data_IF_786243954300
#
_entry.id   IF_786243954300
#
_cell.length_a   1.000
_cell.length_b   1.000
_cell.length_c   1.000
_cell.angle_alpha   90.00
_cell.angle_beta   90.00
_cell.angle_gamma   90.00
#
_symmetry.space_group_name_H-M   'P 1'
#
loop_
_entity.id
_entity.type
_entity.pdbx_description
1 polymer ?
#
# COMPACT_ATOMS: atom_id res chain seq x y z
N UNK A 1 16.30 -6.82 -13.44
CA UNK A 1 14.91 -6.90 -13.01
C UNK A 1 15.07 -7.38 -11.47
N UNK A 2 15.11 -6.08 -10.97
CA UNK A 2 14.96 -5.94 -9.42
C UNK A 2 13.82 -5.93 -8.65
N UNK A 3 13.60 -7.16 -8.18
CA UNK A 3 11.94 -7.54 -7.22
C UNK A 3 11.86 -6.91 -6.41
N UNK A 4 10.74 -5.92 -6.69
CA UNK A 4 10.12 -5.60 -5.58
C UNK A 4 9.93 -6.23 -3.80
N UNK A 5 10.64 -5.34 -2.88
CA UNK A 5 10.75 -6.00 -1.69
C UNK A 5 9.15 -6.43 -1.14
N UNK A 6 9.23 -7.27 -0.75
CA UNK A 6 7.90 -7.83 0.61
C UNK A 6 8.11 -6.07 1.41
N UNK A 7 6.73 -5.89 1.55
CA UNK A 7 6.14 -4.43 2.19
C UNK A 7 6.87 -4.16 3.48
N UNK A 8 7.24 -5.60 4.06
CA UNK A 8 7.55 -5.47 5.59
C UNK A 8 8.95 -6.47 5.73
N UNK A 9 9.65 -6.82 4.96
CA UNK A 9 10.72 -8.00 5.41
C UNK A 9 11.96 -7.19 5.72
N UNK A 10 12.09 -6.17 5.56
CA UNK A 10 13.59 -5.31 5.91
C UNK A 10 13.19 -4.16 7.20
N UNK A 11 11.96 -4.18 7.33
CA UNK A 11 11.03 -2.66 9.05
C UNK A 11 10.68 -3.81 10.13
N UNK A 12 10.66 -4.95 9.93
CA UNK A 12 9.68 -6.06 10.69
C UNK A 12 11.17 -5.99 12.32
N UNK A 13 12.34 -5.95 11.83
CA UNK A 13 13.80 -5.90 13.10
C UNK A 13 13.57 -4.43 13.69
N UNK A 14 13.76 -3.19 13.29
CA UNK A 14 14.37 -1.97 13.69
C UNK A 14 12.99 -1.35 13.98
N UNK A 15 12.17 -1.34 13.40
CA UNK A 15 10.41 -0.64 14.15
C UNK A 15 10.12 -1.18 15.05
N UNK A 16 10.48 -2.50 15.54
CA UNK A 16 9.30 -2.94 16.24
C UNK A 16 9.71 -2.53 17.79
N UNK A 17 11.05 -1.64 17.68
CA UNK A 17 11.40 -1.65 19.30
C UNK A 17 10.95 -0.26 19.68
N UNK A 18 10.76 1.15 18.85
CA UNK A 18 10.76 2.54 19.16
C UNK A 18 9.71 3.09 19.09
N UNK A 19 8.41 2.18 18.77
CA UNK A 19 6.87 2.71 18.49
C UNK A 19 6.14 1.94 19.49
N UNK A 20 6.20 0.99 20.57
CA UNK A 20 4.96 0.70 21.51
C UNK A 20 4.11 -0.09 20.56
N UNK A 21 4.01 -0.63 19.90
CA UNK A 21 3.07 -1.10 19.04
C UNK A 21 3.71 -2.90 19.66
N UNK A 22 2.13 -3.17 20.59
CA UNK A 22 2.16 -4.73 21.14
C UNK A 22 1.35 -5.21 19.39
N UNK A 23 1.93 -5.62 18.90
CA UNK A 23 1.43 -6.79 17.72
C UNK A 23 2.26 -8.09 17.99
N UNK A 24 0.81 -8.62 19.23
CA UNK A 24 0.61 -10.15 18.82
C UNK A 24 0.37 -10.52 17.91
N UNK A 25 1.42 -10.94 16.83
CA UNK A 25 1.11 -12.19 15.85
C UNK A 25 1.06 -13.07 15.86
N UNK A 26 0.01 -13.76 16.69
CA UNK A 26 -0.50 -14.74 17.11
C UNK A 26 -1.34 -15.55 16.05
N UNK A 27 -1.28 -16.39 14.85
CA UNK A 27 -1.82 -17.15 14.16
C UNK A 27 -2.45 -17.20 13.15
N UNK A 28 -2.34 -16.30 11.98
CA UNK A 28 -2.80 -16.05 10.30
C UNK A 28 -1.37 -16.27 9.65
N UNK A 29 -1.15 -17.48 8.80
CA UNK A 29 -0.62 -17.44 7.47
C UNK A 29 -1.53 -16.05 6.08
N UNK A 30 -0.59 -15.28 6.35
CA UNK A 30 -1.17 -14.42 5.33
C UNK A 30 -1.49 -15.36 3.77
N UNK A 31 -2.25 -15.28 3.56
CA UNK A 31 -2.65 -15.38 1.88
C UNK A 31 -2.66 -14.87 0.23
N UNK A 32 -1.73 -13.41 0.74
CA UNK A 32 -1.74 -12.78 -0.32
C UNK A 32 0.04 -12.12 -0.26
N UNK A 33 0.86 -12.27 -0.98
CA UNK A 33 2.03 -11.38 -0.97
C UNK A 33 1.19 -9.86 -0.99
N UNK A 34 2.27 -9.05 0.26
CA UNK A 34 2.21 -7.45 -0.28
C UNK A 34 3.44 -6.57 -0.27
N UNK A 35 3.50 -6.64 -1.56
CA UNK A 35 4.64 -5.73 -1.86
C UNK A 35 4.65 -3.82 -2.15
N UNK A 36 5.99 -3.35 -1.87
CA UNK A 36 5.61 -2.36 -2.13
C UNK A 36 6.67 -1.62 -3.53
N UNK A 37 5.91 -0.63 -4.03
CA UNK A 37 6.72 -0.09 -5.70
C UNK A 37 8.04 0.26 -4.77
N UNK A 38 9.43 -0.13 -5.47
CA UNK A 38 10.60 0.50 -5.97
C UNK A 38 10.93 0.96 -6.54
N UNK A 39 11.75 2.33 -6.68
CA UNK A 39 11.91 2.79 -7.84
C UNK A 39 13.04 2.10 -8.45
N UNK A 40 13.33 2.44 -10.00
CA UNK A 40 14.77 1.95 -10.34
C UNK A 40 16.29 1.93 -9.75
N UNK A 41 16.12 2.75 -8.49
CA UNK A 41 17.68 2.68 -7.91
C UNK A 41 17.18 1.70 -6.59
N UNK A 42 16.01 1.12 -6.25
CA UNK A 42 15.56 0.40 -5.13
C UNK A 42 15.43 1.32 -4.04
N UNK A 43 14.88 2.33 -4.27
CA UNK A 43 14.32 2.91 -2.97
C UNK A 43 13.15 3.23 -2.77
N UNK A 44 12.62 2.79 -1.74
CA UNK A 44 11.06 2.50 -1.48
C UNK A 44 10.25 3.80 -0.94
N UNK A 45 9.52 4.05 -1.85
CA UNK A 45 8.80 5.64 -2.14
C UNK A 45 7.81 5.39 -1.39
N UNK A 46 7.27 4.45 -1.00
CA UNK A 46 5.93 3.63 -0.05
C UNK A 46 6.36 4.20 1.34
N UNK A 47 6.92 3.66 1.87
CA UNK A 47 7.74 3.58 3.43
C UNK A 47 8.05 5.23 3.64
N UNK A 48 8.92 5.54 2.56
CA UNK A 48 9.24 7.14 2.40
C UNK A 48 7.76 7.98 2.67
N UNK A 49 6.80 7.96 2.13
CA UNK A 49 5.67 8.40 2.34
C UNK A 49 4.91 8.20 3.86
N UNK A 50 4.83 6.93 3.90
CA UNK A 50 4.14 6.16 5.63
C UNK A 50 5.02 6.74 6.71
N UNK A 51 6.11 6.95 6.53
CA UNK A 51 7.12 7.45 7.91
C UNK A 51 6.65 9.16 8.09
N UNK A 52 6.31 10.01 7.11
CA UNK A 52 5.92 11.31 7.16
C UNK A 52 4.09 11.22 8.42
N UNK A 53 3.65 10.19 8.32
CA UNK A 53 2.09 10.03 8.61
C UNK A 53 1.94 9.82 9.74
N UNK A 54 1.18 10.88 10.48
CA UNK A 54 0.85 10.71 12.52
C UNK A 54 0.45 9.44 12.52
N UNK A 55 0.38 8.91 13.80
CA UNK A 55 0.05 7.88 14.50
C UNK A 55 -0.94 7.15 14.02
N UNK A 56 -2.30 8.28 14.32
CA UNK A 56 -3.63 7.68 13.42
C UNK A 56 -3.57 7.20 12.00
N UNK A 57 -2.60 7.82 10.78
CA UNK A 57 -2.63 7.27 9.50
C UNK A 57 -1.71 6.27 9.57
N UNK A 58 -0.47 5.90 10.05
CA UNK A 58 0.30 5.02 10.82
C UNK A 58 -0.77 3.21 10.94
N UNK A 59 -1.53 3.44 11.78
CA UNK A 59 -2.56 2.65 12.07
C UNK A 59 -3.58 2.57 11.14
N UNK A 60 -3.82 3.05 10.14
CA UNK A 60 -5.01 3.03 9.40
C UNK A 60 -4.24 2.10 8.14
N UNK A 61 -2.71 2.55 7.99
CA UNK A 61 -2.25 1.94 6.90
C UNK A 61 -2.17 0.90 7.12
N UNK A 62 -1.52 0.53 8.08
CA UNK A 62 -1.96 -1.21 8.74
C UNK A 62 -2.40 -1.96 8.57
N UNK A 63 -3.60 -1.46 8.73
CA UNK A 63 -4.39 -2.48 8.72
C UNK A 63 -5.20 -2.32 7.57
N UNK A 64 -4.66 -1.97 6.17
CA UNK A 64 -4.99 -1.55 5.05
C UNK A 64 -4.36 -2.27 4.13
N UNK A 65 -2.74 -2.52 4.67
CA UNK A 65 -1.80 -3.22 4.50
C UNK A 65 -2.35 -4.67 4.79
N UNK A 66 -2.97 -5.14 6.30
CA UNK A 66 -3.05 -6.67 6.95
C UNK A 66 -4.58 -7.39 6.01
N UNK A 67 -5.61 -6.14 5.67
CA UNK A 67 -6.41 -6.28 4.44
C UNK A 67 -6.33 -6.60 3.27
N UNK A 68 -5.00 -6.55 2.48
CA UNK A 68 -4.73 -7.35 1.26
C UNK A 68 -3.90 -8.21 1.37
N UNK A 69 -3.31 -8.34 2.89
CA UNK A 69 -2.77 -9.55 3.41
C UNK A 69 -3.70 -10.87 3.13
N UNK A 70 -4.47 -10.65 4.08
CA UNK A 70 -5.59 -11.50 4.65
C UNK A 70 -6.28 -12.43 2.89
N UNK A 71 -6.70 -10.74 2.60
CA UNK A 71 -8.03 -10.98 1.28
C UNK A 71 -7.49 -10.36 -0.09
N UNK A 72 -6.47 -10.28 -0.66
CA UNK A 72 -6.06 -9.38 -1.57
C UNK A 72 -6.62 -8.40 -2.32
N UNK A 73 -7.06 -8.35 -3.51
CA UNK A 73 -7.95 -7.40 -4.24
C UNK A 73 -9.21 -8.18 -4.71
N UNK A 74 -10.05 -8.03 -4.23
CA UNK A 74 -11.94 -8.64 -3.79
C UNK A 74 -12.54 -7.24 -4.66
N UNK A 75 -13.42 -7.39 -5.18
CA UNK A 75 -14.23 -6.87 -6.52
C UNK A 75 -15.09 -6.29 -6.09
N UNK A 76 -15.55 -6.68 -4.40
CA UNK A 76 -16.74 -6.87 -3.99
C UNK A 76 -16.56 -5.78 -2.88
N UNK A 77 -15.83 -5.62 -2.61
CA UNK A 77 -15.50 -4.38 -1.19
C UNK A 77 -15.54 -2.96 -1.48
N UNK A 78 -16.43 -2.47 -0.61
CA UNK A 78 -16.39 -1.03 -0.42
C UNK A 78 -15.66 -0.25 -0.25
N UNK A 79 -14.46 -0.66 0.28
CA UNK A 79 -13.12 0.18 0.38
C UNK A 79 -12.50 -0.55 -0.74
N UNK A 80 -12.26 -0.97 -1.47
CA UNK A 80 -11.52 -1.34 -3.05
C UNK A 80 -12.10 -0.75 -4.16
N UNK A 81 -11.94 0.50 -4.55
CA UNK A 81 -12.81 0.74 -5.56
C UNK A 81 -11.89 0.82 -6.92
N UNK A 82 -12.29 -0.27 -8.13
CA UNK A 82 -11.68 -0.30 -9.53
C UNK A 82 -11.63 0.69 -10.12
N UNK A 83 -10.41 1.47 -10.69
CA UNK A 83 -10.03 2.39 -11.62
C UNK A 83 -10.26 2.33 -12.82
N UNK A 84 -11.46 2.44 -13.87
CA UNK A 84 -11.92 2.03 -14.34
C UNK A 84 -10.74 2.76 -15.99
N UNK A 85 -10.74 1.61 -16.37
CA UNK A 85 -9.88 1.76 -17.75
C UNK A 85 -8.19 1.58 -17.63
N UNK A 86 -8.28 1.12 -16.12
CA UNK A 86 -6.44 0.71 -15.67
C UNK A 86 -6.76 -0.87 -15.37
N UNK A 87 -5.51 -1.33 -14.94
CA UNK A 87 -5.08 -2.28 -14.22
C UNK A 87 -4.94 -2.05 -12.61
N UNK A 88 -5.15 -0.91 -12.07
CA UNK A 88 -4.99 -0.34 -10.73
C UNK A 88 -6.40 -0.63 -9.82
N UNK A 89 -6.45 -0.56 -8.99
CA UNK A 89 -7.47 0.08 -7.80
C UNK A 89 -7.10 0.81 -6.48
N UNK A 90 -8.08 1.99 -6.41
CA UNK A 90 -7.80 2.65 -5.09
C UNK A 90 -8.59 2.20 -3.51
N UNK A 91 -7.64 1.48 -2.81
CA UNK A 91 -8.05 1.72 -1.34
C UNK A 91 -8.15 2.77 -1.14
N UNK A 92 -9.22 2.92 -0.07
CA UNK A 92 -10.14 4.11 0.35
C UNK A 92 -10.30 3.76 2.18
N UNK A 93 -9.48 4.59 2.85
CA UNK A 93 -9.84 4.41 3.87
C UNK A 93 -11.17 5.19 4.34
N UNK A 94 -12.10 5.66 5.03
CA UNK A 94 -13.53 6.16 5.67
C UNK A 94 -12.61 6.97 6.78
N UNK A 95 -13.39 8.19 6.83
CA UNK A 95 -13.21 8.90 8.28
C UNK A 95 -12.34 10.33 8.13
N UNK A 96 -11.70 10.76 8.96
CA UNK A 96 -10.66 12.09 9.09
C UNK A 96 -10.03 11.60 8.17
N UNK A 97 -8.94 10.76 8.32
CA UNK A 97 -7.95 10.88 7.87
C UNK A 97 -8.31 9.83 6.11
N UNK A 98 -8.13 10.96 5.08
CA UNK A 98 -8.90 10.28 4.08
C UNK A 98 -7.24 9.92 3.24
N UNK A 99 -6.83 8.95 3.69
CA UNK A 99 -5.65 8.43 3.15
C UNK A 99 -6.37 7.06 2.24
N UNK A 100 -5.33 7.49 1.00
CA UNK A 100 -5.95 6.77 -0.10
C UNK A 100 -4.83 5.86 -0.55
N UNK A 101 -4.57 4.34 -1.03
CA UNK A 101 -3.68 3.31 -1.26
C UNK A 101 -4.05 3.00 -2.88
N UNK A 102 -3.08 3.52 -3.75
CA UNK A 102 -3.26 2.72 -5.15
C UNK A 102 -2.47 1.42 -5.50
N UNK A 103 -3.20 0.20 -5.39
CA UNK A 103 -2.92 -0.85 -5.75
C UNK A 103 -3.07 -1.46 -7.03
N UNK A 104 -1.81 -2.77 -7.35
CA UNK A 104 -2.53 -3.65 -8.36
C UNK A 104 -2.32 -5.12 -8.36
N UNK A 105 -3.15 -6.33 -8.63
CA UNK A 105 -2.59 -7.35 -9.03
C UNK A 105 -0.86 -7.52 -9.36
N UNK A 106 0.13 -8.13 -9.13
CA UNK A 106 1.28 -8.61 -9.20
C UNK A 106 1.70 -9.61 -8.59
N UNK A 107 2.41 -10.39 -9.90
CA UNK A 107 3.02 -11.69 -9.15
C UNK A 107 1.69 -12.26 -8.56
N UNK A 108 2.24 -12.93 -7.72
CA UNK A 108 1.25 -13.73 -6.85
C UNK A 108 0.38 -13.18 -5.45
N UNK A 109 0.43 -11.95 -5.57
CA UNK A 109 0.23 -11.24 -4.97
C UNK A 109 -0.09 -9.59 -5.11
N UNK A 110 0.06 -8.45 -4.26
CA UNK A 110 -0.79 -7.15 -4.70
C UNK A 110 0.38 -6.18 -4.33
N UNK A 111 0.59 -5.14 -5.72
CA UNK A 111 1.40 -4.06 -5.15
C UNK A 111 1.25 -3.17 -4.70
N UNK A 112 1.63 -2.20 -3.61
CA UNK A 112 1.19 -0.94 -3.51
C UNK A 112 1.85 0.14 -4.57
N UNK A 113 1.49 0.79 -4.93
CA UNK A 113 1.79 1.59 -6.03
C UNK A 113 2.07 3.20 -5.61
N UNK A 114 1.09 3.51 -4.75
CA UNK A 114 1.10 5.37 -3.98
C UNK A 114 0.19 5.22 -2.92
N UNK A 115 0.84 5.85 -1.79
CA UNK A 115 0.04 5.98 -0.18
C UNK A 115 0.05 7.41 -0.40
N UNK A 116 -1.26 7.84 0.42
CA UNK A 116 -1.15 9.44 0.48
C UNK A 116 -2.52 9.97 1.12
N UNK A 117 -2.18 10.51 2.08
CA UNK A 117 -3.68 11.39 2.59
C UNK A 117 -4.13 12.59 1.49
N UNK A 118 -5.45 12.08 0.99
CA UNK A 118 -5.95 13.14 0.63
C UNK A 118 -6.18 14.54 0.93
N UNK A 119 -5.87 15.48 0.54
CA UNK A 119 -6.37 17.04 0.94
C UNK A 119 -7.54 17.68 0.83
N UNK A 120 -7.54 17.57 -0.82
CA UNK A 120 -8.89 17.51 -1.24
C UNK A 120 -10.05 16.66 -1.56
N UNK A 121 -10.87 17.52 -2.18
CA UNK A 121 -12.69 16.35 -2.55
C UNK A 121 -11.93 15.36 -3.83
N UNK A 122 -11.32 16.33 -5.15
CA UNK A 122 -10.83 15.80 -5.92
C UNK A 122 -9.37 14.96 -5.98
N UNK A 123 -9.46 13.98 -6.59
CA UNK A 123 -8.58 13.17 -6.37
C UNK A 123 -7.23 13.79 -7.53
N UNK A 124 -6.05 14.01 -7.06
CA UNK A 124 -5.50 14.59 -8.25
C UNK A 124 -5.02 13.52 -9.15
N UNK A 125 -4.84 14.53 -10.45
CA UNK A 125 -4.47 13.53 -11.70
C UNK A 125 -3.53 13.02 -11.52
N UNK A 126 -2.37 13.96 -11.06
CA UNK A 126 -0.96 13.80 -10.85
C UNK A 126 -0.79 12.12 -9.71
N UNK A 127 -1.66 12.32 -8.79
CA UNK A 127 -1.04 10.78 -8.38
C UNK A 127 -1.84 9.71 -9.04
N UNK A 128 -2.54 9.41 -9.56
CA UNK A 128 -2.92 8.41 -10.30
C UNK A 128 -2.12 8.24 -11.43
N UNK A 129 -1.65 9.51 -12.09
CA UNK A 129 -0.86 9.49 -13.76
C UNK A 129 0.70 8.52 -13.04
N UNK A 130 1.22 9.21 -11.57
CA UNK A 130 2.05 8.86 -10.82
C UNK A 130 1.81 7.36 -10.77
N UNK A 131 1.21 6.61 -10.42
CA UNK A 131 0.46 5.16 -9.70
C UNK A 131 0.55 4.39 -11.29
N UNK A 132 -0.02 5.16 -12.25
CA UNK A 132 0.21 4.24 -13.56
C UNK A 132 1.69 4.28 -13.93
N UNK A 133 2.21 5.41 -14.00
CA UNK A 133 3.59 5.09 -14.33
C UNK A 133 4.41 4.07 -13.84
N UNK A 134 4.47 3.92 -12.21
CA UNK A 134 4.99 3.11 -11.42
C UNK A 134 4.39 2.03 -11.74
N UNK A 135 3.56 1.31 -12.38
CA UNK A 135 2.75 -0.01 -12.77
C UNK A 135 3.59 -0.23 -14.15
N UNK A 136 3.20 0.43 -15.02
CA UNK A 136 3.97 0.47 -16.11
C UNK A 136 5.60 0.13 -16.16
N UNK A 137 5.96 0.92 -15.11
CA UNK A 137 7.61 0.39 -14.77
C UNK A 137 7.91 -0.94 -14.53
N UNK A 138 6.57 -2.08 -13.70
CA UNK A 138 6.77 -2.90 -13.33
C UNK A 138 6.68 -3.77 -13.73
N UNK A 139 5.70 -3.88 -15.22
CA UNK A 139 5.30 -5.07 -16.07
C UNK A 139 5.70 -4.45 -17.41
N UNK A 140 7.01 -3.57 -18.07
CA UNK A 140 7.53 -3.35 -18.78
C UNK A 140 9.05 -4.57 -18.18
#
# INVERSE_FOLDING_TARGET
MRLPRPAIAGLAMTVMIDFGYCLVLNGGMDKFKVFSYEDRSGKDLIIKSVKRFTKSQKSKYIRQTLFLRNYGITRNNPVLKKIVGTRMWEMRSLGKDNLRIFCAEYRDGVVLLHVFIKKTQKTSSGDLLLAQRRLSELLD
#
